data_IF_012434885453
#
_entry.id   IF_012434885453
#
_cell.length_a   1.000
_cell.length_b   1.000
_cell.length_c   1.000
_cell.angle_alpha   90.00
_cell.angle_beta   90.00
_cell.angle_gamma   90.00
#
_symmetry.space_group_name_H-M   'P 1'
#
loop_
_entity.id
_entity.type
_entity.pdbx_description
1 polymer ?
#
# COMPACT_ATOMS: atom_id res chain seq x y z
N UNK A 1 -19.35 26.03 26.19
CA UNK A 1 -19.64 24.66 25.34
C UNK A 1 -18.16 23.85 25.32
N UNK A 2 -18.52 22.60 25.90
CA UNK A 2 -17.10 21.52 26.10
C UNK A 2 -16.17 21.45 25.46
N UNK A 3 -14.93 21.33 25.10
CA UNK A 3 -14.30 21.22 23.75
C UNK A 3 -14.40 19.35 23.74
N UNK A 4 -14.72 18.85 24.14
CA UNK A 4 -14.88 17.24 24.21
C UNK A 4 -16.15 17.04 23.11
N UNK A 5 -17.29 17.79 23.33
CA UNK A 5 -18.35 18.03 22.35
C UNK A 5 -18.22 18.64 21.24
N UNK A 6 -17.83 19.85 21.31
CA UNK A 6 -17.53 20.29 19.77
C UNK A 6 -16.47 19.35 19.10
N UNK A 7 -15.85 18.79 19.53
CA UNK A 7 -14.55 17.70 18.73
C UNK A 7 -15.40 16.66 18.70
N UNK A 8 -16.50 15.81 19.58
CA UNK A 8 -17.06 14.65 18.89
C UNK A 8 -18.02 15.18 17.91
N UNK A 9 -18.62 16.07 17.77
CA UNK A 9 -19.53 17.02 16.63
C UNK A 9 -18.90 16.96 15.32
N UNK A 10 -17.50 17.58 15.20
CA UNK A 10 -16.58 17.76 13.92
C UNK A 10 -16.04 16.73 13.37
N UNK A 11 -15.77 15.77 14.33
CA UNK A 11 -15.51 14.08 13.91
C UNK A 11 -16.26 13.45 13.16
N UNK A 12 -17.91 13.51 14.01
CA UNK A 12 -18.73 12.50 12.94
C UNK A 12 -19.42 13.11 11.91
N UNK A 13 -19.31 14.89 11.94
CA UNK A 13 -19.28 15.46 10.56
C UNK A 13 -18.46 15.03 9.41
N UNK A 14 -17.30 14.93 9.68
CA UNK A 14 -16.02 14.17 9.06
C UNK A 14 -16.38 12.98 8.33
N UNK A 15 -16.89 11.94 9.38
CA UNK A 15 -16.64 11.28 8.99
C UNK A 15 -18.53 10.79 7.92
N UNK A 16 -19.58 11.25 8.11
CA UNK A 16 -20.58 11.27 7.53
C UNK A 16 -20.10 11.70 5.71
N UNK A 17 -19.08 12.87 5.46
CA UNK A 17 -18.51 13.77 4.66
C UNK A 17 -17.98 12.51 3.94
N UNK A 18 -17.25 11.31 4.28
CA UNK A 18 -15.93 10.82 4.38
C UNK A 18 -16.70 9.69 3.67
N UNK A 19 -17.87 9.12 4.53
CA UNK A 19 -18.80 7.97 3.97
C UNK A 19 -19.68 8.48 2.81
N UNK A 20 -20.05 9.31 2.56
CA UNK A 20 -20.87 9.79 1.04
C UNK A 20 -20.33 9.70 0.23
N UNK A 21 -18.85 10.38 0.09
CA UNK A 21 -17.91 10.54 -0.92
C UNK A 21 -16.95 9.35 -1.27
N UNK A 22 -17.02 8.16 -0.74
CA UNK A 22 -16.23 7.14 -0.58
C UNK A 22 -16.68 5.63 -0.37
N UNK A 23 -17.61 5.67 -0.47
CA UNK A 23 -18.95 5.07 0.29
C UNK A 23 -18.91 3.32 0.26
N UNK A 24 -18.37 3.08 -1.32
CA UNK A 24 -18.34 1.99 -1.56
C UNK A 24 -17.14 1.33 -1.09
N UNK A 25 -16.01 2.39 -0.83
CA UNK A 25 -14.44 1.86 -0.31
C UNK A 25 -14.06 2.44 0.52
N UNK A 26 -14.70 2.77 1.48
CA UNK A 26 -14.64 3.17 2.95
C UNK A 26 -15.49 2.39 4.14
N UNK A 27 -14.83 2.17 5.23
CA UNK A 27 -15.27 1.33 6.15
C UNK A 27 -14.96 1.89 7.37
N UNK A 28 -15.69 1.85 8.45
CA UNK A 28 -14.90 2.25 9.94
C UNK A 28 -15.43 1.16 10.69
N UNK A 29 -14.72 1.39 12.15
CA UNK A 29 -14.31 0.19 12.72
C UNK A 29 -13.85 -1.29 12.24
N UNK A 30 -12.85 -1.58 11.57
CA UNK A 30 -13.59 -2.36 10.37
C UNK A 30 -12.43 -3.68 10.94
N UNK A 31 -12.60 -4.37 10.98
CA UNK A 31 -11.62 -5.60 11.75
C UNK A 31 -10.84 -6.11 10.15
N UNK A 32 -9.54 -5.69 10.90
CA UNK A 32 -8.69 -6.78 9.97
C UNK A 32 -7.60 -7.95 10.28
N UNK A 33 -8.58 -8.85 10.96
CA UNK A 33 -8.43 -10.32 11.43
C UNK A 33 -7.58 -10.57 10.46
N UNK A 34 -8.65 -10.74 8.79
CA UNK A 34 -8.50 -11.86 7.32
C UNK A 34 -7.69 -10.98 6.72
N UNK A 35 -7.35 -9.91 7.17
CA UNK A 35 -5.93 -8.90 6.01
C UNK A 35 -4.95 -8.85 6.02
N UNK A 36 -4.22 -10.29 6.90
CA UNK A 36 -2.86 -10.74 7.13
C UNK A 36 -3.18 -12.13 7.54
N UNK A 37 -1.71 -13.10 6.63
CA UNK A 37 -1.76 -14.10 6.91
C UNK A 37 -1.87 -14.96 8.43
N UNK A 38 -1.58 -14.29 9.46
CA UNK A 38 -1.55 -14.96 10.72
C UNK A 38 -2.95 -14.48 11.15
N UNK A 39 -4.18 -14.50 10.70
CA UNK A 39 -5.44 -14.21 10.92
C UNK A 39 -5.79 -13.64 12.00
N UNK A 40 -5.14 -13.11 12.72
CA UNK A 40 -5.07 -11.81 14.11
C UNK A 40 -5.05 -10.84 14.06
N UNK A 41 -5.50 -9.96 14.74
CA UNK A 41 -5.73 -8.45 14.83
C UNK A 41 -6.70 -8.21 15.03
N UNK A 42 -6.44 -6.54 15.60
CA UNK A 42 -8.18 -6.14 15.89
C UNK A 42 -8.63 -5.13 14.88
N UNK A 43 -8.94 -4.02 14.99
CA UNK A 43 -9.86 -3.03 14.50
C UNK A 43 -9.00 -2.15 13.93
N UNK A 44 -9.22 -1.49 12.81
CA UNK A 44 -9.21 0.50 12.48
C UNK A 44 -10.29 0.87 11.98
N UNK A 45 -10.36 2.34 12.81
CA UNK A 45 -10.67 2.94 12.90
C UNK A 45 -11.78 3.46 11.90
N UNK A 46 -10.45 3.60 10.67
CA UNK A 46 -11.19 3.45 9.13
C UNK A 46 -10.34 2.65 8.39
N UNK A 47 -10.47 2.41 7.72
CA UNK A 47 -10.45 0.96 6.08
C UNK A 47 -10.42 1.81 4.80
N UNK A 48 -9.59 2.09 4.48
CA UNK A 48 -10.06 2.76 2.83
C UNK A 48 -9.66 1.82 1.53
N UNK A 49 -10.40 1.49 0.95
CA UNK A 49 -9.88 0.83 -0.62
C UNK A 49 -9.35 1.51 -1.32
N UNK A 50 -8.87 2.13 -1.78
CA UNK A 50 -8.02 2.56 -3.14
C UNK A 50 -8.04 1.76 -4.35
N UNK A 51 -9.00 2.21 -5.13
CA UNK A 51 -9.30 1.55 -6.84
C UNK A 51 -8.24 1.99 -7.86
N UNK A 52 -8.27 3.87 -7.73
CA UNK A 52 -7.37 3.94 -9.27
C UNK A 52 -6.62 5.27 -7.93
N UNK A 53 -5.21 6.18 -8.71
CA UNK A 53 -4.94 6.79 -8.40
C UNK A 53 -5.54 8.67 -7.43
N UNK A 54 -6.62 8.87 -8.77
CA UNK A 54 -7.08 9.66 -8.59
C UNK A 54 -8.09 10.19 -7.16
N UNK A 55 -8.65 9.00 -6.92
CA UNK A 55 -9.49 8.85 -5.92
C UNK A 55 -8.80 8.39 -4.91
N UNK A 56 -7.42 7.88 -4.79
CA UNK A 56 -6.05 8.25 -3.24
C UNK A 56 -5.80 9.77 -2.99
N UNK A 57 -5.95 10.33 -4.25
CA UNK A 57 -5.32 11.61 -4.07
C UNK A 57 -6.53 12.51 -3.30
N UNK A 58 -7.40 12.26 -3.73
CA UNK A 58 -8.33 12.50 -3.19
C UNK A 58 -8.59 12.32 -1.37
N UNK A 59 -8.66 11.43 -1.43
CA UNK A 59 -8.55 10.81 0.17
C UNK A 59 -7.78 11.22 1.01
N UNK A 60 -6.40 11.21 0.06
CA UNK A 60 -5.12 12.03 1.42
C UNK A 60 -5.77 12.92 1.41
N UNK A 61 -5.77 13.69 0.87
CA UNK A 61 -6.31 15.15 0.78
C UNK A 61 -7.22 15.50 1.58
N UNK A 62 -8.21 14.88 1.30
CA UNK A 62 -9.44 14.58 2.84
C UNK A 62 -9.48 15.00 4.14
N UNK A 63 -8.33 13.70 4.19
CA UNK A 63 -7.93 13.61 5.82
C UNK A 63 -6.45 14.56 6.37
N UNK A 64 -6.27 15.18 4.75
CA UNK A 64 -5.01 16.51 5.39
C UNK A 64 -3.82 16.19 6.38
N UNK A 65 -3.44 14.94 6.35
CA UNK A 65 -2.41 14.80 7.01
C UNK A 65 -2.56 14.23 9.09
N UNK A 66 -3.73 14.66 8.93
CA UNK A 66 -4.47 14.23 10.70
C UNK A 66 -4.20 13.14 11.10
N UNK A 67 -4.32 12.15 9.93
CA UNK A 67 -4.87 10.78 10.77
C UNK A 67 -3.49 9.96 10.72
N UNK A 68 -3.16 9.03 11.15
CA UNK A 68 -2.03 7.55 11.38
C UNK A 68 -2.31 6.81 10.03
N UNK A 69 -1.49 7.31 8.85
CA UNK A 69 -1.72 6.61 7.65
C UNK A 69 -1.13 5.23 7.67
N UNK A 70 -1.18 3.76 7.84
CA UNK A 70 -0.93 2.83 7.35
C UNK A 70 -1.25 1.89 5.68
N UNK A 71 0.10 1.56 5.32
CA UNK A 71 -0.43 1.14 4.04
C UNK A 71 -0.29 -0.40 4.24
N UNK A 72 -1.70 -0.83 3.76
CA UNK A 72 -1.28 -2.58 3.85
C UNK A 72 -1.75 -3.20 2.75
N UNK A 73 -0.24 -3.96 2.21
CA UNK A 73 -0.25 -4.87 1.35
C UNK A 73 -0.77 -6.06 0.94
N UNK A 74 0.05 -6.97 0.91
CA UNK A 74 -0.44 -8.61 0.85
C UNK A 74 -0.64 -9.02 2.55
N UNK A 75 0.04 -8.25 3.25
CA UNK A 75 -0.54 -8.52 4.60
C UNK A 75 0.53 -9.88 4.86
N UNK A 76 1.31 -10.14 4.52
CA UNK A 76 2.35 -11.37 4.57
C UNK A 76 3.46 -11.42 5.73
N UNK A 77 3.78 -10.14 5.71
CA UNK A 77 4.66 -9.61 6.88
C UNK A 77 4.27 -8.69 7.47
N UNK A 78 3.24 -8.59 7.74
CA UNK A 78 2.48 -7.69 9.16
C UNK A 78 1.97 -8.60 9.84
N UNK A 79 2.32 -8.14 11.48
CA UNK A 79 1.61 -8.53 12.68
C UNK A 79 0.70 -7.59 13.11
N UNK A 80 -0.55 -7.33 13.44
CA UNK A 80 -1.54 -6.91 13.65
C UNK A 80 -2.08 -6.85 14.96
N UNK A 81 -1.97 -5.86 15.75
CA UNK A 81 -2.33 -6.14 17.79
C UNK A 81 -3.55 -6.10 17.49
N UNK A 82 -4.07 -6.77 18.55
CA UNK A 82 -5.64 -6.81 18.95
C UNK A 82 -6.44 -5.27 19.60
N UNK A 83 -5.33 -4.69 20.04
CA UNK A 83 -5.86 -3.05 19.88
C UNK A 83 -6.78 -2.12 18.85
N UNK A 84 -7.37 -1.86 18.87
CA UNK A 84 -7.68 -0.63 18.00
C UNK A 84 -7.20 -0.16 17.35
N UNK A 85 -6.44 0.10 16.28
CA UNK A 85 -5.05 0.54 15.34
C UNK A 85 -6.34 2.27 15.28
N UNK A 86 -5.77 3.23 15.96
CA UNK A 86 -6.45 4.61 15.87
C UNK A 86 -5.93 5.47 14.75
N UNK A 87 -6.21 5.05 13.44
CA UNK A 87 -5.87 5.96 12.18
C UNK A 87 -6.57 4.96 10.88
N UNK A 88 -5.65 5.36 9.64
CA UNK A 88 -6.28 5.28 8.69
C UNK A 88 -5.60 3.66 8.06
N UNK A 89 -5.88 2.82 7.45
CA UNK A 89 -5.99 1.33 6.92
C UNK A 89 -6.18 2.01 5.34
N UNK A 90 -5.04 1.78 4.65
CA UNK A 90 -4.81 2.04 3.55
C UNK A 90 -4.57 0.88 2.29
N UNK A 91 -5.49 0.35 1.57
CA UNK A 91 -5.38 -1.09 0.53
C UNK A 91 -5.27 -0.32 -0.97
N UNK A 92 -4.42 -0.46 -1.52
CA UNK A 92 -4.62 -0.62 -3.11
C UNK A 92 -5.07 -1.79 -3.71
N UNK A 93 -5.43 -1.30 -4.93
CA UNK A 93 -6.45 -2.45 -5.40
C UNK A 93 -6.65 -1.98 -7.02
N UNK A 94 -7.36 -3.01 -7.80
CA UNK A 94 -7.46 -2.70 -9.25
C UNK A 94 -6.35 -2.05 -10.17
N UNK A 95 -6.38 -0.64 -10.33
CA UNK A 95 -5.36 0.55 -11.40
C UNK A 95 -4.06 0.11 -10.70
N UNK A 96 -4.28 -0.54 -9.58
CA UNK A 96 -2.91 -0.63 -8.92
C UNK A 96 -1.87 -2.29 -9.00
N UNK A 97 -2.96 -2.75 -9.56
CA UNK A 97 -2.28 -4.00 -9.70
C UNK A 97 -2.09 -5.01 -11.36
N UNK A 98 -1.72 -3.67 -12.04
CA UNK A 98 -1.30 -3.43 -13.82
C UNK A 98 0.04 -4.19 -13.81
N UNK A 99 0.41 -4.56 -15.00
CA UNK A 99 1.87 -5.06 -15.39
C UNK A 99 1.75 -5.17 -16.82
N UNK A 100 2.78 -4.34 -17.13
CA UNK A 100 3.28 -3.62 -18.83
C UNK A 100 4.38 -4.05 -18.97
N UNK A 101 4.86 -4.32 -19.92
CA UNK A 101 6.39 -3.92 -20.68
C UNK A 101 6.08 -2.01 -21.31
N UNK A 102 7.87 -0.87 -20.80
CA UNK A 102 7.94 0.04 -21.14
C UNK A 102 8.59 0.01 -22.21
N UNK A 103 9.47 -0.87 -22.21
CA UNK A 103 10.40 -1.17 -23.32
C UNK A 103 10.76 -2.85 -23.30
N UNK A 104 11.63 -3.63 -24.13
CA UNK A 104 11.90 -4.93 -24.24
C UNK A 104 13.06 -5.08 -23.08
N UNK A 105 13.35 -3.89 -21.85
CA UNK A 105 13.87 -4.67 -21.03
C UNK A 105 13.12 -4.10 -19.31
N UNK A 106 12.65 -2.97 -19.90
CA UNK A 106 12.10 -2.54 -18.45
C UNK A 106 10.12 -2.96 -18.56
N UNK A 107 9.66 -3.18 -17.25
CA UNK A 107 8.73 -3.52 -16.63
C UNK A 107 8.07 -2.29 -15.99
N UNK A 108 6.68 -1.95 -15.76
CA UNK A 108 6.12 -1.44 -15.38
C UNK A 108 5.38 -2.38 -14.30
N UNK A 109 5.07 -2.28 -13.36
CA UNK A 109 4.53 -2.75 -12.05
C UNK A 109 3.68 -2.43 -11.33
N UNK A 110 2.10 -1.83 -11.25
CA UNK A 110 1.34 -1.54 -9.83
C UNK A 110 2.28 -2.31 -8.59
N UNK A 111 1.79 -1.64 -7.43
CA UNK A 111 2.45 -2.07 -6.55
C UNK A 111 1.44 -2.94 -5.63
N UNK A 112 0.46 -3.54 -5.85
CA UNK A 112 -0.49 -4.44 -5.60
C UNK A 112 -0.39 -5.44 -6.29
N UNK A 113 0.49 -5.39 -7.36
CA UNK A 113 0.62 -6.43 -8.24
C UNK A 113 1.60 -7.75 -7.02
N UNK A 114 1.18 -8.92 -7.44
CA UNK A 114 2.06 -10.20 -6.83
C UNK A 114 3.33 -10.56 -7.03
N UNK A 115 4.41 -10.57 -5.99
CA UNK A 115 5.76 -11.02 -6.52
C UNK A 115 5.73 -12.09 -7.26
N UNK A 116 5.32 -13.11 -7.19
CA UNK A 116 5.02 -14.38 -8.09
C UNK A 116 4.38 -14.01 -9.80
N UNK A 117 3.68 -12.83 -9.16
CA UNK A 117 2.69 -12.69 -11.20
C UNK A 117 3.81 -11.83 -11.69
N UNK A 118 4.55 -10.97 -11.40
CA UNK A 118 5.84 -10.21 -11.80
C UNK A 118 6.80 -11.03 -12.33
N UNK A 119 7.00 -11.90 -11.55
CA UNK A 119 8.31 -13.09 -12.43
C UNK A 119 7.73 -13.64 -13.35
N UNK A 120 6.56 -14.49 -13.04
CA UNK A 120 6.02 -14.97 -14.45
C UNK A 120 5.91 -13.99 -15.50
N UNK A 121 5.35 -12.50 -15.83
CA UNK A 121 5.26 -11.70 -16.13
C UNK A 121 6.84 -11.61 -17.16
N UNK A 122 7.81 -11.51 -16.25
CA UNK A 122 9.24 -11.04 -16.81
C UNK A 122 9.87 -12.25 -17.56
N UNK A 123 9.66 -13.57 -17.02
CA UNK A 123 9.36 -15.08 -17.45
C UNK A 123 9.58 -14.82 -18.79
N UNK A 124 7.57 -14.73 -19.04
CA UNK A 124 6.59 -14.86 -20.43
C UNK A 124 7.54 -14.11 -21.25
N UNK A 125 7.98 -13.16 -20.70
CA UNK A 125 8.64 -11.55 -22.14
C UNK A 125 10.54 -12.10 -22.39
N UNK A 126 10.94 -13.43 -21.78
CA UNK A 126 12.42 -13.82 -21.99
C UNK A 126 13.26 -12.76 -20.99
N UNK A 127 12.71 -11.97 -19.79
CA UNK A 127 13.26 -11.57 -18.69
C UNK A 127 14.22 -11.87 -17.80
N UNK A 128 15.54 -11.88 -17.38
CA UNK A 128 15.93 -12.73 -16.62
C UNK A 128 16.40 -11.68 -14.98
N UNK A 129 16.41 -12.25 -14.15
CA UNK A 129 17.08 -11.34 -12.50
C UNK A 129 15.62 -11.33 -11.86
N UNK A 130 14.15 -11.57 -12.37
CA UNK A 130 13.36 -11.56 -11.21
C UNK A 130 12.77 -13.13 -10.53
N UNK A 131 13.40 -14.19 -10.82
CA UNK A 131 13.34 -15.31 -10.38
C UNK A 131 13.27 -15.57 -9.06
N UNK A 132 13.72 -14.79 -7.88
CA UNK A 132 13.49 -14.85 -6.48
C UNK A 132 12.31 -14.36 -6.21
N UNK A 133 11.65 -13.36 -6.83
CA UNK A 133 10.38 -13.26 -6.83
C UNK A 133 9.19 -14.30 -6.83
N UNK A 134 9.67 -14.97 -7.31
CA UNK A 134 8.50 -16.46 -7.80
C UNK A 134 7.91 -17.42 -5.85
N UNK A 135 9.44 -16.96 -5.29
CA UNK A 135 8.84 -17.59 -3.58
C UNK A 135 8.76 -16.52 -2.47
N UNK A 136 8.42 -15.35 -3.02
CA UNK A 136 8.26 -14.16 -2.18
C UNK A 136 6.66 -14.10 -1.88
N UNK A 137 6.18 -14.38 -1.05
CA UNK A 137 4.53 -14.25 -0.66
C UNK A 137 4.59 -12.73 -0.29
N UNK A 138 4.20 -11.90 -1.29
CA UNK A 138 3.81 -10.33 -0.76
C UNK A 138 3.12 -9.56 -2.49
N UNK A 139 3.32 -8.37 -2.44
CA UNK A 139 3.17 -7.44 -3.63
C UNK A 139 4.43 -6.67 -3.87
N UNK A 140 4.98 -6.39 -5.34
CA UNK A 140 5.67 -5.69 -5.02
C UNK A 140 5.72 -4.17 -4.26
N UNK A 141 4.98 -3.54 -4.17
CA UNK A 141 4.90 -2.30 -3.15
C UNK A 141 5.01 -2.68 -1.53
N UNK A 142 4.94 -3.90 -1.75
CA UNK A 142 5.45 -4.25 0.12
C UNK A 142 6.35 -5.22 -0.34
N UNK A 143 7.22 -5.53 -1.32
CA UNK A 143 8.48 -5.88 -1.47
C UNK A 143 9.16 -4.83 -1.52
N UNK A 144 8.90 -3.98 -1.96
CA UNK A 144 9.81 -2.46 -2.52
C UNK A 144 9.84 -2.21 -0.62
N UNK A 145 8.97 -2.10 -0.42
CA UNK A 145 9.27 -1.44 1.52
C UNK A 145 9.84 -2.49 1.97
N UNK A 146 10.22 -3.24 2.02
CA UNK A 146 10.43 -3.87 3.07
C UNK A 146 12.40 -4.81 2.42
N UNK A 147 12.63 -4.64 1.05
CA UNK A 147 14.03 -4.65 0.32
C UNK A 147 13.73 -6.59 0.65
N UNK A 148 12.27 -7.03 -0.21
CA UNK A 148 12.44 -8.25 -0.22
C UNK A 148 13.49 -8.72 -0.82
N UNK A 149 13.98 -10.16 -0.18
CA UNK A 149 14.83 -10.96 -1.31
C UNK A 149 14.95 -12.36 -0.89
N UNK A 150 15.56 -12.96 -1.78
CA UNK A 150 15.54 -14.18 -1.71
C UNK A 150 16.80 -14.98 -2.60
N UNK A 151 17.46 -16.05 -2.70
CA UNK A 151 18.30 -16.68 -3.34
C UNK A 151 19.62 -15.07 -3.44
N UNK A 152 20.35 -14.67 -2.68
CA UNK A 152 20.87 -13.67 -2.47
C UNK A 152 20.79 -12.20 -3.73
N UNK A 153 19.29 -12.25 -3.94
CA UNK A 153 19.15 -10.81 -4.81
C UNK A 153 17.82 -10.47 -3.88
N UNK A 154 17.77 -9.39 -4.20
CA UNK A 154 16.85 -8.33 -3.42
C UNK A 154 15.91 -6.97 -4.32
N UNK A 155 15.08 -6.81 -3.76
CA UNK A 155 14.14 -5.28 -4.59
C UNK A 155 15.33 -4.41 -5.45
N UNK A 156 16.01 -3.95 -4.63
CA UNK A 156 17.40 -3.03 -4.64
C UNK A 156 17.78 -3.65 -6.42
N UNK A 157 17.98 -4.95 -6.28
CA UNK A 157 18.81 -5.19 -7.74
C UNK A 157 18.33 -5.10 -8.70
N UNK A 158 16.75 -5.01 -9.06
CA UNK A 158 16.12 -4.81 -10.20
C UNK A 158 15.16 -3.78 -9.98
N UNK A 159 15.46 -2.89 -9.08
CA UNK A 159 14.22 -1.64 -8.84
C UNK A 159 15.23 -0.40 -10.07
N UNK A 160 14.81 0.44 -11.21
CA UNK A 160 14.85 1.38 -11.83
C UNK A 160 14.60 3.12 -10.79
N UNK A 161 13.16 3.27 -10.30
CA UNK A 161 12.59 3.38 -9.96
C UNK A 161 11.36 3.51 -9.40
N UNK A 162 10.93 4.33 -8.64
CA UNK A 162 9.33 4.07 -7.76
C UNK A 162 8.40 5.24 -8.22
N UNK A 163 6.78 5.00 -8.36
CA UNK A 163 5.98 6.50 -8.30
C UNK A 163 5.71 6.20 -7.06
N UNK A 164 5.80 7.33 -5.93
CA UNK A 164 5.35 7.56 -4.25
C UNK A 164 4.41 8.51 -4.68
N UNK A 165 3.53 8.13 -3.57
CA UNK A 165 2.37 9.54 -3.26
C UNK A 165 2.90 9.96 -1.94
N UNK A 166 3.01 11.34 -1.81
CA UNK A 166 3.07 11.87 -0.40
C UNK A 166 1.49 12.23 0.40
N UNK A 167 2.07 11.98 1.24
CA UNK A 167 0.67 12.55 2.25
C UNK A 167 0.02 13.54 1.83
N UNK A 168 0.50 14.97 1.43
CA UNK A 168 -0.37 15.82 0.79
C UNK A 168 -0.96 15.60 -0.55
N UNK A 169 -0.79 14.48 -1.35
CA UNK A 169 -1.43 13.48 -2.66
C UNK A 169 -0.47 14.02 -3.83
N UNK A 170 0.70 14.37 -3.43
CA UNK A 170 1.34 14.95 -4.77
C UNK A 170 2.16 13.73 -5.25
N UNK A 171 2.32 13.42 -6.67
CA UNK A 171 3.45 12.09 -6.53
C UNK A 171 4.34 12.20 -7.47
N UNK A 172 5.67 11.44 -6.60
CA UNK A 172 6.93 12.08 -7.30
C UNK A 172 7.16 10.73 -7.63
N UNK A 173 8.14 11.08 -8.59
CA UNK A 173 9.19 9.96 -9.08
C UNK A 173 10.31 9.84 -7.99
N UNK A 174 11.09 8.43 -7.56
CA UNK A 174 12.29 8.22 -7.20
C UNK A 174 12.46 7.57 -7.70
N UNK A 175 13.83 7.82 -8.23
CA UNK A 175 15.12 6.85 -8.36
C UNK A 175 15.61 6.27 -7.36
N UNK A 176 15.81 4.82 -7.64
CA UNK A 176 15.88 3.74 -7.11
C UNK A 176 17.62 4.00 -6.38
N UNK A 177 18.12 4.40 -6.57
CA UNK A 177 19.44 4.87 -6.29
C UNK A 177 19.37 6.15 -4.83
N UNK A 178 18.39 6.85 -4.66
CA UNK A 178 17.56 7.35 -3.78
C UNK A 178 17.37 6.81 -2.71
N UNK A 179 17.08 5.57 -2.69
CA UNK A 179 16.36 5.26 -2.06
C UNK A 179 17.70 4.24 -1.09
N UNK A 180 17.19 4.33 0.55
CA UNK A 180 17.84 4.07 1.40
C UNK A 180 17.91 2.70 1.89
N UNK A 181 18.12 1.55 0.93
CA UNK A 181 17.89 0.24 0.88
C UNK A 181 18.71 -0.42 2.42
N UNK A 182 18.22 -0.89 3.01
CA UNK A 182 18.57 -1.67 4.28
C UNK A 182 17.88 -2.97 4.33
N UNK A 183 18.73 -4.01 5.03
CA UNK A 183 18.30 -5.39 5.10
C UNK A 183 17.15 -5.25 5.80
N UNK A 184 15.87 -5.57 5.04
CA UNK A 184 14.62 -5.40 5.47
C UNK A 184 13.72 -4.23 5.82
N UNK A 185 14.20 -3.34 5.28
CA UNK A 185 14.00 -1.69 4.94
C UNK A 185 14.27 -1.10 3.73
N UNK A 186 13.40 0.16 3.53
CA UNK A 186 13.62 1.19 2.56
C UNK A 186 13.07 2.15 3.02
#
# INVERSE_FOLDING_TARGET
MDEGVTKFIIMKANLDELSSEFNKNIKFDYDLKKKNWFNIGGKTKIYYKANNLKDLIKFLKKIENKEKIFVLSGGSNTLISDKTYDGVVIKLSKDFNKISLLSNDIIIAGSSVNDKSLSEFAMNNSLGGFEFLSCIPGTVGGGIKMNAGCFEREFKDILISIQAINKSGQVITIPAKEINFEYRDS
#
